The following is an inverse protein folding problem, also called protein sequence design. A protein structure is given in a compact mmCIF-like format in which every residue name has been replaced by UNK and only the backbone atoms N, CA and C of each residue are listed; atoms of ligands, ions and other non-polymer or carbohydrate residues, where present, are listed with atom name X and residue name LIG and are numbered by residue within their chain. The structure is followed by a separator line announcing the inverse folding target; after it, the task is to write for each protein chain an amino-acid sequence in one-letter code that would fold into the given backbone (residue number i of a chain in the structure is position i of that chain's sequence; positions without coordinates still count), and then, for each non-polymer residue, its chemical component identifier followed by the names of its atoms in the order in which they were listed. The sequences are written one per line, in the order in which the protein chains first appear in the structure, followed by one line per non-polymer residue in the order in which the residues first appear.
data_IF_034406873342
#
_entry.id   IF_034406873342
#
_cell.length_a   1.000
_cell.length_b   1.000
_cell.length_c   1.000
_cell.angle_alpha   90.00
_cell.angle_beta   90.00
_cell.angle_gamma   90.00
#
_symmetry.space_group_name_H-M   'P 1'
#
loop_
_entity.id
_entity.type
_entity.pdbx_description
1 polymer ?
#
# COMPACT_ATOMS: atom_id res chain seq x y z
N UNK A 1 17.06 22.37 30.20
CA UNK A 1 16.88 21.91 29.18
C UNK A 1 15.45 22.11 29.22
N UNK A 2 13.74 22.48 29.16
CA UNK A 2 12.87 21.68 28.67
C UNK A 2 12.73 20.87 27.76
N UNK A 3 12.46 19.98 28.15
CA UNK A 3 11.82 18.80 27.51
C UNK A 3 10.43 18.90 26.65
N UNK A 4 10.32 19.46 25.42
CA UNK A 4 9.48 19.65 24.41
C UNK A 4 8.88 18.23 24.95
N UNK A 5 7.65 18.06 25.55
CA UNK A 5 6.60 16.66 25.81
C UNK A 5 6.53 16.38 24.12
N UNK A 6 6.89 15.13 23.97
CA UNK A 6 6.68 14.26 22.78
C UNK A 6 5.20 14.43 22.19
N UNK A 7 4.75 15.24 21.25
CA UNK A 7 3.26 15.55 21.00
C UNK A 7 2.58 14.42 20.80
N UNK A 8 3.47 13.26 20.31
CA UNK A 8 3.35 11.97 19.81
C UNK A 8 2.82 11.07 20.58
N UNK A 9 3.83 11.40 21.80
CA UNK A 9 3.64 10.33 22.71
C UNK A 9 2.47 10.05 23.94
N UNK A 10 1.78 12.03 24.10
CA UNK A 10 0.78 11.92 24.26
C UNK A 10 -0.48 12.19 23.23
N UNK A 11 -0.32 12.26 22.11
CA UNK A 11 -1.44 11.40 21.50
C UNK A 11 -1.69 10.12 21.24
N UNK A 12 -0.33 9.41 21.73
CA UNK A 12 -0.49 7.85 21.45
C UNK A 12 -1.05 7.28 22.48
N UNK A 13 -0.78 8.13 23.56
CA UNK A 13 -1.33 8.18 24.77
C UNK A 13 -2.87 7.87 25.21
N UNK A 14 -3.79 8.96 24.47
CA UNK A 14 -5.18 9.18 24.16
C UNK A 14 -5.22 7.66 23.50
N UNK A 15 -5.01 7.76 21.89
CA UNK A 15 -5.36 6.47 21.47
C UNK A 15 -5.54 5.18 21.24
N UNK A 16 -4.45 5.15 22.50
CA UNK A 16 -4.65 3.51 23.42
C UNK A 16 -4.71 3.42 24.54
N UNK A 17 -5.78 4.35 25.31
CA UNK A 17 -6.62 4.61 26.47
C UNK A 17 -8.22 4.33 25.73
N UNK A 18 -8.48 5.04 24.40
CA UNK A 18 -9.59 4.43 23.31
C UNK A 18 -9.65 2.94 22.87
N UNK A 19 -8.44 2.40 22.86
CA UNK A 19 -8.54 0.96 22.91
C UNK A 19 -8.14 0.88 21.21
N UNK A 20 -8.11 1.83 20.77
CA UNK A 20 -7.63 1.88 19.13
C UNK A 20 -6.77 1.32 18.66
N UNK A 21 -5.44 1.05 19.29
CA UNK A 21 -4.25 -0.07 19.01
C UNK A 21 -4.03 -1.53 19.01
N UNK A 22 -5.45 -1.93 19.73
CA UNK A 22 -6.02 -3.16 19.94
C UNK A 22 -5.55 -4.35 18.96
N UNK A 23 -5.26 -5.39 18.95
CA UNK A 23 -5.10 -6.39 17.90
C UNK A 23 -7.21 -6.75 17.95
N UNK A 24 -6.56 -7.29 16.77
CA UNK A 24 -8.61 -7.97 16.06
C UNK A 24 -8.40 -9.11 15.60
N UNK A 25 -7.84 -9.94 16.22
CA UNK A 25 -7.23 -11.62 15.29
C UNK A 25 -8.75 -12.07 15.40
N UNK A 26 -9.62 -12.10 16.13
CA UNK A 26 -10.94 -12.70 15.05
C UNK A 26 -11.11 -12.26 14.23
N UNK A 27 -11.56 -10.68 13.85
CA UNK A 27 -12.02 -9.99 12.67
C UNK A 27 -10.98 -10.20 11.37
N UNK A 28 -9.55 -10.06 11.78
CA UNK A 28 -8.83 -10.39 11.10
C UNK A 28 -9.07 -11.97 10.46
N UNK A 29 -8.95 -12.92 11.07
CA UNK A 29 -9.69 -14.51 10.65
C UNK A 29 -10.74 -14.44 9.87
N UNK A 30 -11.61 -13.95 10.37
CA UNK A 30 -12.63 -14.22 8.84
C UNK A 30 -12.72 -13.16 8.15
N UNK A 31 -11.86 -12.06 7.62
CA UNK A 31 -11.23 -11.41 6.41
C UNK A 31 -10.32 -12.72 6.06
N UNK A 32 -9.27 -13.18 6.50
CA UNK A 32 -8.67 -14.24 5.70
C UNK A 32 -9.38 -15.12 5.53
N UNK A 33 -10.11 -16.08 6.03
CA UNK A 33 -11.14 -16.78 5.40
C UNK A 33 -11.91 -16.69 4.59
N UNK A 34 -12.49 -15.23 4.47
CA UNK A 34 -13.13 -14.61 3.45
C UNK A 34 -12.30 -14.65 1.95
N UNK A 35 -11.63 -13.98 1.98
CA UNK A 35 -10.57 -14.07 0.61
C UNK A 35 -10.40 -15.71 0.19
N UNK A 36 -9.72 -16.43 1.13
CA UNK A 36 -9.45 -18.25 0.87
C UNK A 36 -10.95 -19.10 0.21
N UNK A 37 -12.05 -18.25 1.44
CA UNK A 37 -13.30 -18.64 0.44
C UNK A 37 -13.73 -18.34 -0.84
N UNK A 38 -13.35 -17.09 -1.53
CA UNK A 38 -13.76 -15.99 -2.58
C UNK A 38 -12.80 -16.60 -3.69
N UNK A 39 -11.82 -17.46 -3.47
CA UNK A 39 -10.52 -18.06 -4.27
C UNK A 39 -11.01 -19.15 -4.35
N UNK A 40 -11.52 -20.00 -3.55
CA UNK A 40 -12.36 -21.36 -3.87
C UNK A 40 -13.46 -21.67 -4.77
N UNK A 41 -14.36 -20.18 -4.42
CA UNK A 41 -15.68 -19.90 -5.15
C UNK A 41 -14.93 -19.72 -6.76
N UNK A 42 -14.15 -18.70 -7.33
CA UNK A 42 -13.41 -18.25 -8.31
C UNK A 42 -12.89 -19.75 -9.27
N UNK A 43 -12.31 -20.75 -8.05
CA UNK A 43 -12.15 -21.77 -8.83
C UNK A 43 -13.05 -22.68 -9.07
N UNK A 44 -14.03 -22.63 -8.82
CA UNK A 44 -15.34 -24.19 -8.35
C UNK A 44 -16.15 -23.21 -9.71
N UNK A 45 -16.61 -21.87 -9.23
CA UNK A 45 -17.28 -21.20 -10.67
C UNK A 45 -16.87 -20.83 -11.74
N UNK A 46 -15.63 -20.60 -12.19
CA UNK A 46 -14.99 -19.87 -13.37
C UNK A 46 -15.26 -20.26 -14.76
N UNK A 47 -16.18 -21.36 -14.86
CA UNK A 47 -16.60 -22.16 -16.28
C UNK A 47 -17.90 -21.43 -16.37
N UNK A 48 -18.73 -20.69 -15.70
CA UNK A 48 -20.05 -20.38 -15.24
C UNK A 48 -19.60 -18.55 -15.57
N UNK A 49 -18.88 -17.80 -15.49
CA UNK A 49 -18.70 -16.83 -15.61
C UNK A 49 -18.35 -16.22 -17.24
N UNK A 50 -18.58 -15.02 -17.48
CA UNK A 50 -18.23 -14.34 -18.52
C UNK A 50 -16.62 -13.72 -17.46
N UNK A 51 -15.58 -14.21 -18.70
CA UNK A 51 -14.17 -14.20 -18.51
C UNK A 51 -13.78 -12.70 -18.22
N UNK A 52 -14.46 -11.71 -18.72
CA UNK A 52 -14.10 -10.26 -18.04
C UNK A 52 -14.72 -9.95 -16.76
N UNK A 53 -15.92 -10.27 -16.40
CA UNK A 53 -16.64 -10.18 -15.07
C UNK A 53 -16.02 -11.24 -13.96
N UNK A 54 -15.22 -12.34 -14.08
CA UNK A 54 -14.68 -13.21 -13.49
C UNK A 54 -12.95 -12.03 -13.35
N UNK A 55 -12.42 -11.35 -14.12
CA UNK A 55 -11.38 -10.81 -14.17
C UNK A 55 -11.52 -9.98 -13.24
N UNK A 56 -12.67 -9.25 -13.35
CA UNK A 56 -12.68 -7.86 -12.28
C UNK A 56 -13.42 -8.28 -10.58
N UNK A 57 -14.24 -9.62 -10.49
CA UNK A 57 -14.38 -10.60 -9.46
C UNK A 57 -12.80 -10.82 -8.99
N UNK A 58 -11.93 -10.81 -9.73
CA UNK A 58 -10.30 -11.52 -9.23
C UNK A 58 -9.73 -10.18 -8.71
N UNK A 59 -9.97 -9.45 -9.47
CA UNK A 59 -9.21 -8.12 -8.74
C UNK A 59 -9.95 -7.60 -7.37
N UNK A 60 -11.15 -8.07 -7.28
CA UNK A 60 -11.77 -7.89 -5.93
C UNK A 60 -11.09 -8.67 -4.90
N UNK A 61 -11.05 -9.48 -5.61
CA UNK A 61 -10.40 -10.65 -4.09
C UNK A 61 -9.10 -10.31 -4.10
N UNK A 62 -8.19 -10.13 -5.29
CA UNK A 62 -7.04 -10.06 -4.99
C UNK A 62 -6.43 -8.36 -4.40
N UNK A 63 -7.28 -7.45 -4.37
CA UNK A 63 -7.28 -6.45 -3.67
C UNK A 63 -7.54 -6.70 -2.11
N UNK A 64 -8.21 -7.44 -2.12
CA UNK A 64 -8.52 -7.61 -0.73
C UNK A 64 -7.39 -8.73 -0.07
N UNK A 65 -6.76 -9.34 -0.80
CA UNK A 65 -5.67 -10.40 -0.16
C UNK A 65 -4.50 -9.29 -0.12
N UNK A 66 -4.01 -8.46 -1.08
CA UNK A 66 -3.25 -6.83 -0.94
C UNK A 66 -3.36 -6.58 0.97
N UNK A 67 -4.92 -5.68 0.97
CA UNK A 67 -4.91 -5.38 2.26
C UNK A 67 -4.80 -6.08 3.46
N UNK A 68 -5.11 -7.38 3.62
CA UNK A 68 -5.16 -8.62 4.59
C UNK A 68 -3.89 -8.67 4.33
N UNK A 69 -2.60 -8.67 3.86
CA UNK A 69 -1.06 -9.20 3.70
C UNK A 69 -0.82 -8.07 4.34
N UNK A 70 -0.83 -6.32 4.10
CA UNK A 70 -0.78 -5.47 4.41
C UNK A 70 -0.66 -5.60 6.00
N UNK A 71 -2.00 -5.75 6.73
CA UNK A 71 -2.61 -5.57 7.85
C UNK A 71 -1.85 -6.77 8.44
N UNK A 72 -2.14 -7.68 8.61
CA UNK A 72 -0.95 -8.72 8.67
C UNK A 72 0.72 -8.27 9.05
N UNK A 73 1.27 -7.65 8.15
CA UNK A 73 2.88 -7.16 7.64
C UNK A 73 2.79 -6.50 9.43
N UNK A 74 1.76 -5.72 9.25
CA UNK A 74 2.01 -4.22 10.35
C UNK A 74 1.72 -4.57 12.10
N UNK A 75 1.60 -6.45 12.09
CA UNK A 75 0.71 -7.20 13.82
C UNK A 75 -0.49 -6.16 13.80
N UNK A 76 -1.34 -6.02 12.80
CA UNK A 76 -2.75 -5.05 13.16
C UNK A 76 -3.88 -6.53 13.97
N UNK A 77 -3.49 -7.87 13.48
CA UNK A 77 -4.59 -9.11 13.52
C UNK A 77 -3.53 -10.00 14.77
N UNK A 78 -2.66 -10.17 14.90
CA UNK A 78 -1.87 -10.60 15.86
C UNK A 78 -0.37 -9.94 16.33
N UNK A 79 -0.16 -9.97 17.64
CA UNK A 79 0.75 -9.48 18.19
C UNK A 79 2.42 -9.86 17.57
N UNK A 80 2.54 -11.20 17.25
CA UNK A 80 3.79 -12.07 16.97
C UNK A 80 4.16 -11.57 15.56
N UNK A 81 5.45 -11.07 15.56
CA UNK A 81 6.09 -10.42 14.20
C UNK A 81 6.18 -12.19 13.22
N UNK A 82 6.74 -13.22 14.00
CA UNK A 82 6.97 -14.43 12.87
C UNK A 82 5.43 -15.10 13.00
N UNK A 83 4.42 -14.65 13.55
CA UNK A 83 3.10 -15.40 13.19
C UNK A 83 2.19 -14.66 12.21
N UNK A 84 2.40 -13.10 12.14
CA UNK A 84 2.41 -12.34 11.32
C UNK A 84 2.74 -12.61 10.23
N UNK A 85 4.47 -12.46 9.67
CA UNK A 85 4.95 -13.26 8.15
C UNK A 85 4.53 -14.61 8.12
N UNK A 86 4.42 -15.68 8.59
CA UNK A 86 3.63 -16.66 8.10
C UNK A 86 2.31 -16.55 7.65
N UNK A 87 1.29 -15.77 8.60
CA UNK A 87 0.29 -15.77 8.04
C UNK A 87 -0.34 -15.10 6.85
N UNK A 88 1.22 -14.11 6.14
CA UNK A 88 0.95 -12.98 4.87
C UNK A 88 1.23 -14.05 3.74
N UNK A 89 2.15 -15.11 4.10
CA UNK A 89 2.43 -15.82 2.84
C UNK A 89 1.50 -16.23 1.96
N UNK A 90 0.33 -16.78 2.70
CA UNK A 90 -1.02 -16.96 1.63
C UNK A 90 -1.40 -15.82 0.74
N UNK A 91 -1.72 -15.02 1.22
CA UNK A 91 -2.42 -13.76 0.83
C UNK A 91 -1.24 -12.95 -0.26
N UNK A 92 0.29 -12.91 0.14
CA UNK A 92 1.26 -12.13 -0.17
C UNK A 92 1.87 -13.02 -1.58
N UNK A 93 2.72 -14.42 -1.11
CA UNK A 93 3.36 -14.65 -2.11
C UNK A 93 2.54 -15.77 -3.03
N UNK A 94 1.55 -16.72 -2.43
CA UNK A 94 0.46 -17.60 -3.00
C UNK A 94 -0.36 -16.67 -4.10
N UNK A 95 -1.50 -16.12 -3.76
CA UNK A 95 -2.22 -15.45 -3.92
C UNK A 95 -1.82 -14.24 -4.76
N UNK A 96 -0.89 -13.26 -4.90
CA UNK A 96 -0.13 -12.17 -5.26
C UNK A 96 1.21 -11.99 -5.61
N UNK A 97 1.45 -13.43 -5.58
CA UNK A 97 3.25 -13.55 -6.45
C UNK A 97 4.28 -12.75 -5.62
N UNK A 98 3.91 -11.99 -4.65
CA UNK A 98 4.44 -11.08 -3.95
C UNK A 98 5.25 -11.24 -2.78
N UNK A 99 6.70 -10.92 -2.39
CA UNK A 99 7.14 -11.23 -1.56
C UNK A 99 6.71 -10.52 0.13
N UNK A 100 6.48 -10.89 0.44
CA UNK A 100 6.06 -10.45 2.57
C UNK A 100 7.27 -10.11 3.01
N UNK A 101 8.62 -10.33 2.87
CA UNK A 101 9.67 -9.98 3.05
C UNK A 101 10.53 -9.08 2.51
N UNK A 102 10.03 -8.86 1.18
CA UNK A 102 10.36 -7.44 0.58
C UNK A 102 9.20 -6.35 0.91
N UNK A 103 8.35 -6.50 0.57
CA UNK A 103 7.03 -5.64 1.45
C UNK A 103 7.31 -5.11 2.65
N UNK A 104 7.55 -6.08 3.81
CA UNK A 104 8.03 -5.76 4.98
C UNK A 104 9.49 -4.72 5.34
N UNK A 105 9.83 -5.14 4.26
CA UNK A 105 12.03 -4.47 4.36
C UNK A 105 11.19 -2.49 3.49
N UNK A 106 10.91 -2.73 2.41
CA UNK A 106 10.07 -1.89 1.78
C UNK A 106 9.03 -0.69 2.23
N UNK A 107 8.23 -1.18 2.44
CA UNK A 107 7.12 -1.10 3.43
C UNK A 107 7.18 -0.14 5.00
N UNK A 108 7.51 -1.38 5.48
CA UNK A 108 7.44 -1.06 6.94
C UNK A 108 8.74 -0.21 7.70
N UNK A 109 10.62 -0.71 7.03
CA UNK A 109 11.28 -0.36 7.35
C UNK A 109 11.95 1.47 6.68
N UNK A 110 11.55 0.89 5.45
CA UNK A 110 11.81 2.05 4.44
C UNK A 110 10.53 3.35 4.73
N UNK A 111 9.73 2.98 4.15
CA UNK A 111 8.79 4.51 3.81
C UNK A 111 8.11 4.59 5.24
N UNK A 112 7.54 3.59 5.85
CA UNK A 112 6.86 3.84 6.99
C UNK A 112 7.70 5.28 8.14
N UNK A 113 9.30 4.42 8.12
CA UNK A 113 10.45 5.09 8.80
C UNK A 113 10.32 6.75 8.28
N UNK A 114 11.01 6.50 6.86
CA UNK A 114 11.68 7.95 5.92
C UNK A 114 10.86 8.06 5.09
N UNK A 115 9.42 8.14 5.28
CA UNK A 115 8.80 8.96 4.26
C UNK A 115 9.16 10.14 4.18
N UNK A 116 9.03 9.79 2.35
CA UNK A 116 9.24 11.18 1.62
C UNK A 116 11.27 11.75 1.65
N UNK A 117 11.84 10.69 2.45
CA UNK A 117 13.11 11.30 2.56
C UNK A 117 14.15 10.51 1.67
N UNK A 118 14.71 10.98 0.56
CA UNK A 118 14.90 11.08 -0.09
C UNK A 118 16.35 9.91 -0.34
N UNK A 119 17.37 10.17 0.21
CA UNK A 119 17.91 9.08 0.63
C UNK A 119 17.66 7.20 1.26
N UNK A 120 15.93 7.45 1.38
CA UNK A 120 15.94 6.01 2.26
C UNK A 120 14.24 5.57 1.51
N UNK A 121 14.24 6.83 1.05
CA UNK A 121 11.85 6.20 0.61
C UNK A 121 12.22 5.84 -1.32
N UNK A 122 12.15 4.82 -1.96
CA UNK A 122 11.89 4.42 -2.82
C UNK A 122 11.29 4.92 -4.10
N UNK A 123 9.91 5.17 -2.99
CA UNK A 123 8.44 5.77 -3.56
C UNK A 123 8.32 7.07 -4.38
N UNK A 124 9.28 7.92 -3.99
CA UNK A 124 9.72 9.37 -4.48
C UNK A 124 10.57 9.42 -5.29
N UNK A 125 10.81 7.93 -5.71
CA UNK A 125 12.26 8.13 -6.88
C UNK A 125 11.63 7.94 -8.48
N UNK A 126 10.27 7.78 -8.31
CA UNK A 126 9.15 7.15 -9.80
C UNK A 126 10.04 8.26 -10.52
N UNK A 127 9.51 8.20 -11.75
CA UNK A 127 9.62 8.97 -13.28
C UNK A 127 11.17 9.55 -12.94
N UNK A 128 12.19 8.24 -12.09
CA UNK A 128 13.78 9.01 -12.51
C UNK A 128 14.14 10.02 -11.01
N UNK A 129 12.94 10.58 -10.26
CA UNK A 129 13.21 11.16 -9.17
C UNK A 129 12.29 12.13 -9.13
N UNK A 130 11.28 12.14 -10.40
CA UNK A 130 10.38 13.51 -10.69
C UNK A 130 9.44 14.23 -9.38
N UNK A 131 9.83 13.62 -8.02
CA UNK A 131 8.76 13.83 -7.04
C UNK A 131 10.20 14.35 -5.92
N UNK A 132 11.41 14.69 -6.75
CA UNK A 132 12.58 14.71 -5.94
C UNK A 132 12.74 16.81 -5.91
N UNK A 133 12.52 17.56 -4.83
CA UNK A 133 12.69 18.68 -5.20
C UNK A 133 13.82 19.75 -6.38
N UNK A 134 15.05 18.50 -6.47
CA UNK A 134 16.03 19.29 -6.87
C UNK A 134 16.35 18.45 -8.75
N UNK A 135 15.04 17.39 -8.94
CA UNK A 135 15.54 17.00 -9.95
C UNK A 135 14.69 17.42 -11.32
N UNK A 136 15.22 17.71 -12.07
CA UNK A 136 14.61 18.89 -13.33
C UNK A 136 14.52 17.20 -14.37
N UNK A 137 14.95 16.51 -14.35
CA UNK A 137 15.18 15.43 -15.61
C UNK A 137 16.31 15.76 -16.26
N UNK A 138 17.47 14.45 -16.50
CA UNK A 138 17.87 14.80 -17.86
C UNK A 138 18.02 13.86 -18.86
N UNK A 139 16.74 13.37 -19.19
CA UNK A 139 16.55 12.23 -20.05
C UNK A 139 15.08 13.25 -21.00
N UNK A 140 15.36 13.17 -22.21
CA UNK A 140 14.99 14.38 -23.19
C UNK A 140 13.70 13.68 -23.42
N UNK A 141 13.05 12.29 -23.58
CA UNK A 141 12.38 11.54 -23.75
C UNK A 141 11.40 11.46 -22.60
N UNK A 142 11.79 11.71 -21.61
CA UNK A 142 11.23 11.43 -20.14
C UNK A 142 10.96 12.86 -20.34
N UNK A 143 11.27 13.63 -19.70
CA UNK A 143 10.27 15.26 -19.91
C UNK A 143 9.47 15.46 -20.64
N UNK A 144 9.84 15.21 -22.49
CA UNK A 144 8.18 15.54 -23.76
C UNK A 144 7.24 14.69 -23.06
N UNK A 145 7.70 13.02 -22.63
CA UNK A 145 6.41 11.73 -21.94
C UNK A 145 5.96 11.99 -20.74
N UNK A 146 6.42 12.32 -19.86
CA UNK A 146 6.29 12.55 -18.04
C UNK A 146 4.52 12.31 -18.31
N UNK A 147 3.97 12.89 -18.13
CA UNK A 147 2.58 12.55 -17.73
C UNK A 147 2.39 11.20 -18.23
N UNK A 148 2.75 10.84 -19.53
CA UNK A 148 1.84 9.79 -20.11
C UNK A 148 2.57 8.26 -19.76
N UNK A 149 4.46 8.46 -19.33
CA UNK A 149 4.76 7.84 -18.89
C UNK A 149 4.78 7.17 -17.24
N UNK A 150 4.34 8.23 -16.60
CA UNK A 150 4.18 8.32 -15.11
C UNK A 150 2.72 7.26 -14.77
N UNK A 151 1.68 7.97 -15.89
CA UNK A 151 0.72 7.28 -15.59
C UNK A 151 -0.12 6.20 -16.51
N UNK A 152 0.97 5.91 -17.39
CA UNK A 152 0.95 4.82 -17.98
C UNK A 152 2.01 3.68 -17.51
N UNK A 153 2.80 3.86 -16.61
CA UNK A 153 3.28 2.58 -15.44
C UNK A 153 2.69 2.20 -14.27
N UNK A 154 1.73 3.28 -14.12
CA UNK A 154 0.39 2.87 -12.99
C UNK A 154 -0.30 1.42 -13.39
N UNK A 155 -0.45 1.10 -15.00
CA UNK A 155 -1.33 -0.17 -15.47
C UNK A 155 -0.22 -1.46 -15.22
N UNK A 156 1.19 -1.28 -14.87
CA UNK A 156 1.93 -2.24 -14.59
C UNK A 156 2.48 -2.42 -13.20
N UNK A 157 2.04 -1.64 -12.12
CA UNK A 157 2.85 -1.54 -10.71
C UNK A 157 2.55 -3.25 -10.48
N UNK A 158 1.20 -3.50 -10.33
CA UNK A 158 1.13 -5.33 -9.83
C UNK A 158 2.22 -6.16 -10.20
N UNK A 159 2.85 -6.34 -11.44
CA UNK A 159 4.05 -6.82 -12.50
C UNK A 159 5.05 -6.29 -11.79
N UNK A 160 5.21 -4.88 -11.57
CA UNK A 160 6.60 -4.33 -11.06
C UNK A 160 7.22 -4.86 -9.76
N UNK A 161 5.62 -5.09 -9.13
CA UNK A 161 6.14 -5.37 -7.86
C UNK A 161 6.20 -7.13 -7.79
N UNK A 162 6.11 -7.73 -8.51
CA UNK A 162 6.12 -9.34 -8.62
C UNK A 162 7.40 -9.25 -8.76
N UNK A 163 8.46 -8.48 -9.78
CA UNK A 163 9.83 -8.45 -10.26
C UNK A 163 10.70 -7.88 -9.31
N UNK A 164 10.34 -6.83 -8.37
CA UNK A 164 10.73 -7.03 -7.57
C UNK A 164 10.70 -7.48 -6.42
N UNK A 165 9.82 -8.37 -5.84
CA UNK A 165 9.44 -9.55 -5.26
C UNK A 165 10.55 -10.24 -5.34
N UNK A 166 10.73 -10.68 -6.39
CA UNK A 166 11.52 -12.01 -7.47
C UNK A 166 13.18 -11.69 -6.60
N UNK A 167 13.81 -10.33 -7.09
CA UNK A 167 14.77 -9.76 -7.50
C UNK A 167 15.23 -9.62 -5.89
N UNK A 168 14.98 -9.57 -4.61
CA UNK A 168 14.60 -9.37 -3.53
C UNK A 168 15.04 -10.60 -3.00
N UNK A 169 13.84 -11.94 -3.18
CA UNK A 169 14.37 -13.24 -2.82
C UNK A 169 15.44 -13.81 -3.21
N UNK A 170 15.89 -13.52 -4.49
CA UNK A 170 17.17 -14.28 -5.11
C UNK A 170 18.45 -13.72 -4.76
N UNK A 171 18.58 -12.23 -4.57
CA UNK A 171 19.44 -11.78 -3.81
C UNK A 171 19.73 -11.54 -2.63
N UNK A 172 18.99 -12.06 -1.49
CA UNK A 172 18.82 -12.64 0.00
C UNK A 172 18.92 -14.07 -0.11
N UNK A 173 18.77 -14.62 -1.51
CA UNK A 173 18.59 -16.01 -1.39
C UNK A 173 17.60 -16.70 -0.32
N UNK A 174 16.51 -16.38 -0.28
CA UNK A 174 15.25 -16.35 0.34
C UNK A 174 14.62 -17.92 -0.60
N UNK A 175 14.81 -18.64 -0.65
CA UNK A 175 14.59 -19.80 -1.55
C UNK A 175 12.76 -20.30 -0.98
N UNK A 176 12.59 -20.65 0.21
CA UNK A 176 11.27 -20.69 0.54
C UNK A 176 10.90 -20.03 0.29
N UNK A 177 10.43 -18.45 0.34
CA UNK A 177 9.74 -17.62 -0.03
C UNK A 177 9.56 -17.46 -1.37
N UNK A 178 10.49 -17.64 -2.29
CA UNK A 178 10.63 -17.37 -3.78
C UNK A 178 9.82 -18.74 -4.47
N UNK A 179 9.90 -20.33 -3.15
CA UNK A 179 9.30 -21.07 -3.69
C UNK A 179 7.57 -21.04 -3.44
N UNK A 180 7.34 -20.59 -2.60
CA UNK A 180 5.57 -20.13 -2.09
C UNK A 180 5.51 -19.01 -3.33
N UNK A 181 6.41 -18.38 -3.77
CA UNK A 181 5.84 -17.29 -4.55
C UNK A 181 5.43 -17.89 -6.22
N UNK A 182 6.70 -18.94 -6.48
CA UNK A 182 6.34 -19.66 -7.43
C UNK A 182 5.28 -20.62 -7.65
N UNK A 183 4.73 -21.20 -6.74
CA UNK A 183 3.29 -21.55 -6.41
C UNK A 183 1.99 -20.94 -7.19
N UNK A 184 2.28 -19.81 -6.91
CA UNK A 184 1.42 -18.49 -7.68
C UNK A 184 0.94 -19.02 -9.27
N UNK A 185 1.87 -19.24 -9.97
CA UNK A 185 1.73 -19.76 -11.36
C UNK A 185 0.69 -21.09 -11.89
N UNK A 186 0.99 -22.44 -11.18
CA UNK A 186 0.32 -23.72 -11.54
C UNK A 186 -1.37 -23.43 -10.60
N UNK A 187 -0.95 -22.60 -9.11
CA UNK A 187 -2.13 -22.80 -8.19
C UNK A 187 -3.23 -21.96 -9.07
N UNK A 188 -2.75 -20.78 -9.38
CA UNK A 188 -4.16 -19.52 -9.93
C UNK A 188 -3.69 -19.78 -11.06
N UNK A 189 -2.72 -19.63 -12.19
CA UNK A 189 -3.02 -19.76 -13.29
C UNK A 189 -3.22 -21.14 -14.32
N UNK A 190 -2.74 -22.29 -13.95
CA UNK A 190 -2.56 -23.53 -13.96
C UNK A 190 -3.94 -23.92 -13.91
N UNK A 191 -4.48 -23.74 -12.83
CA UNK A 191 -5.86 -24.20 -12.44
C UNK A 191 -6.98 -23.67 -13.41
N UNK A 192 -6.52 -21.98 -14.03
CA UNK A 192 -7.41 -21.84 -14.74
C UNK A 192 -7.44 -22.05 -16.28
N UNK A 193 -6.26 -22.11 -16.15
CA UNK A 193 -5.75 -22.74 -17.63
C UNK A 193 -6.45 -24.32 -17.86
N UNK A 194 -6.35 -25.25 -16.45
CA UNK A 194 -6.83 -26.55 -17.08
C UNK A 194 -8.77 -26.10 -16.88
N UNK A 195 -8.94 -25.44 -16.23
CA UNK A 195 -11.03 -25.58 -16.60
C UNK A 195 -11.72 -24.66 -17.36
N UNK A 196 -10.65 -23.43 -17.98
CA UNK A 196 -11.34 -22.44 -19.16
C UNK A 196 -10.20 -22.08 -20.40
N UNK A 197 -10.90 -22.11 -21.77
CA UNK A 197 -9.89 -21.95 -23.01
C UNK A 197 -8.94 -20.99 -22.42
N UNK A 198 -7.73 -21.10 -22.91
CA UNK A 198 -6.71 -20.27 -23.03
C UNK A 198 -6.89 -19.00 -23.06
N UNK A 199 -8.25 -18.81 -24.17
CA UNK A 199 -8.32 -17.38 -24.71
C UNK A 199 -8.78 -16.58 -23.33
N UNK A 200 -10.09 -17.28 -22.55
CA UNK A 200 -10.45 -16.68 -21.38
C UNK A 200 -9.83 -16.36 -20.20
N UNK A 201 -8.48 -17.25 -19.91
CA UNK A 201 -8.12 -16.90 -19.28
C UNK A 201 -7.24 -15.73 -19.43
N UNK A 202 -6.68 -15.40 -20.76
CA UNK A 202 -5.66 -14.19 -21.28
C UNK A 202 -6.72 -12.95 -21.06
N UNK A 203 -8.02 -13.14 -21.22
CA UNK A 203 -8.91 -12.49 -20.72
C UNK A 203 -9.10 -11.56 -19.24
N UNK A 204 -9.31 -12.80 -18.55
CA UNK A 204 -9.09 -13.25 -17.05
C UNK A 204 -7.94 -12.47 -16.43
N UNK A 205 -6.65 -12.68 -17.15
CA UNK A 205 -5.13 -12.22 -16.93
C UNK A 205 -4.94 -10.48 -17.01
N UNK A 206 -5.68 -10.27 -18.47
CA UNK A 206 -5.47 -8.75 -18.99
C UNK A 206 -6.21 -8.01 -17.90
N UNK A 207 -7.79 -8.52 -17.71
CA UNK A 207 -8.59 -7.18 -16.70
C UNK A 207 -8.41 -6.94 -15.27
N UNK A 208 -7.43 -8.44 -14.71
CA UNK A 208 -6.60 -8.41 -13.68
C UNK A 208 -5.84 -7.67 -13.30
N UNK A 209 -4.81 -7.61 -14.40
CA UNK A 209 -3.55 -6.91 -14.40
C UNK A 209 -3.63 -5.31 -14.61
N UNK A 210 -4.97 -5.11 -15.76
CA UNK A 210 -5.06 -3.93 -16.01
C UNK A 210 -6.07 -2.75 -14.51
N UNK A 211 -6.74 -3.63 -14.49
CA UNK A 211 -7.24 -2.67 -13.04
C UNK A 211 -6.81 -3.09 -11.79
N UNK A 212 -6.14 -4.02 -11.38
CA UNK A 212 -5.49 -4.39 -9.82
C UNK A 212 -4.47 -3.36 -10.03
N UNK A 213 -3.42 -3.00 -10.94
CA UNK A 213 -2.29 -2.02 -11.10
C UNK A 213 -2.59 -0.72 -10.97
N UNK A 214 -3.66 -0.19 -11.44
CA UNK A 214 -4.17 1.26 -11.56
C UNK A 214 -4.58 1.69 -9.95
N UNK A 215 -5.62 0.28 -8.91
CA UNK A 215 -5.86 0.13 -7.85
C UNK A 215 -5.05 0.76 -6.83
N UNK A 216 -3.67 -0.18 -7.16
CA UNK A 216 -2.64 -0.33 -5.85
C UNK A 216 -1.67 0.87 -6.48
N UNK A 217 -1.94 1.53 -7.56
CA UNK A 217 -1.08 2.70 -7.79
C UNK A 217 -2.16 3.80 -6.89
N UNK A 218 -2.95 3.79 -6.91
CA UNK A 218 -4.15 5.11 -6.38
C UNK A 218 -4.16 4.57 -4.94
N UNK A 219 -3.60 3.62 -4.17
CA UNK A 219 -4.01 3.04 -2.70
C UNK A 219 -2.40 3.39 -2.31
N UNK A 220 -1.41 3.86 -3.20
CA UNK A 220 -0.10 4.12 -2.78
C UNK A 220 0.14 5.38 -3.16
N UNK A 221 0.01 5.76 -4.09
CA UNK A 221 0.52 7.24 -4.49
C UNK A 221 -0.26 7.44 -4.01
N UNK A 222 -1.53 8.36 -3.80
CA UNK A 222 -1.82 9.74 -3.95
C UNK A 222 -2.36 10.05 -1.95
N UNK A 223 -1.62 9.31 -1.41
CA UNK A 223 -1.39 9.61 0.07
C UNK A 223 -0.68 9.90 0.14
N UNK A 224 0.86 10.09 -0.29
CA UNK A 224 2.54 10.74 0.01
C UNK A 224 2.82 11.28 -1.36
N UNK A 225 3.17 11.48 -2.50
CA UNK A 225 3.37 11.90 -3.62
C UNK A 225 3.40 13.40 -3.85
N UNK A 226 3.98 14.25 -3.99
CA UNK A 226 3.53 15.20 -4.28
C UNK A 226 3.69 16.62 -2.80
N UNK A 227 3.63 15.14 -1.12
CA UNK A 227 3.88 15.86 -0.25
C UNK A 227 5.24 16.56 -0.06
N UNK A 228 5.77 17.24 1.38
CA UNK A 228 7.13 17.53 1.26
C UNK A 228 7.51 16.58 1.23
N UNK A 229 9.03 16.74 1.23
CA UNK A 229 10.10 15.47 0.96
C UNK A 229 11.68 16.41 1.50
N UNK A 230 12.26 15.56 2.02
CA UNK A 230 13.61 16.07 2.99
C UNK A 230 14.53 15.13 2.43
N UNK A 231 15.55 15.89 2.78
CA UNK A 231 16.92 15.60 2.59
C UNK A 231 16.87 14.99 3.67
N UNK A 232 17.96 13.72 4.21
CA UNK A 232 18.39 12.79 5.44
C UNK A 232 18.63 13.42 6.25
N UNK A 233 19.06 14.71 6.80
CA UNK A 233 19.78 15.72 7.67
C UNK A 233 18.39 16.42 8.22
N UNK A 234 17.94 16.95 7.20
CA UNK A 234 16.60 17.39 7.69
C UNK A 234 15.47 16.31 8.48
N UNK A 235 15.40 15.58 7.32
CA UNK A 235 14.20 14.27 7.87
C UNK A 235 14.68 14.16 9.19
N UNK A 236 15.98 13.38 9.65
CA UNK A 236 16.46 13.34 11.44
C UNK A 236 16.30 14.81 12.18
N UNK A 237 16.13 15.93 11.67
CA UNK A 237 15.89 16.95 12.51
C UNK A 237 14.06 16.66 13.45
N UNK A 238 13.68 16.51 12.23
CA UNK A 238 12.12 16.15 12.42
C UNK A 238 11.64 15.43 13.48
N UNK A 239 10.71 15.76 14.16
CA UNK A 239 9.65 15.02 14.81
C UNK A 239 9.19 13.54 14.53
N UNK A 240 8.73 12.56 14.96
CA UNK A 240 8.20 11.37 14.39
C UNK A 240 7.01 12.08 13.80
N UNK A 241 6.28 12.61 14.57
CA UNK A 241 4.91 12.98 14.17
C UNK A 241 4.74 14.39 13.05
N UNK A 242 6.05 14.79 13.52
CA UNK A 242 6.31 16.02 12.05
C UNK A 242 6.19 15.25 10.72
N UNK A 243 7.40 14.98 10.76
CA UNK A 243 7.79 14.03 9.69
C UNK A 243 6.50 13.13 8.91
N UNK A 244 5.47 12.71 9.45
CA UNK A 244 4.65 11.67 9.04
C UNK A 244 3.75 12.71 8.55
N UNK A 245 2.89 13.91 9.50
CA UNK A 245 2.51 14.98 9.33
C UNK A 245 2.20 15.41 7.58
N UNK A 246 4.02 15.88 7.82
CA UNK A 246 4.11 16.94 6.95
C UNK A 246 4.28 15.68 4.98
N UNK A 247 4.95 14.27 5.12
CA UNK A 247 5.18 13.62 3.93
C UNK A 247 3.98 13.05 3.70
N UNK A 248 3.07 12.74 4.35
CA UNK A 248 1.48 12.26 4.06
C UNK A 248 0.07 12.88 3.50
N UNK A 249 -0.34 12.63 3.22
CA UNK A 249 -1.69 13.05 3.10
C UNK A 249 -2.82 12.35 3.55
N UNK A 250 -4.12 12.56 4.22
CA UNK A 250 -5.10 11.87 3.89
C UNK A 250 -6.58 12.40 3.34
N UNK A 251 -7.06 11.22 2.73
CA UNK A 251 -8.20 11.81 1.53
C UNK A 251 -9.51 11.42 2.27
N UNK A 252 -10.01 12.77 2.15
CA UNK A 252 -11.77 12.74 2.34
C UNK A 252 -12.58 12.67 1.01
N UNK A 253 -14.04 12.02 1.53
CA UNK A 253 -14.43 11.36 0.08
C UNK A 253 -15.51 10.06 0.77
N UNK A 254 -15.83 9.94 1.95
CA UNK A 254 -17.01 9.10 3.08
C UNK A 254 -16.45 7.31 2.60
N UNK A 255 -17.43 7.36 2.83
CA UNK A 255 -17.47 5.57 2.66
C UNK A 255 -16.89 4.86 1.73
N UNK A 256 -17.37 5.27 0.42
CA UNK A 256 -16.76 5.14 -1.00
C UNK A 256 -15.38 5.28 -1.12
N UNK A 257 -15.10 6.37 -0.72
CA UNK A 257 -13.24 6.71 -1.11
C UNK A 257 -12.78 5.53 0.48
N UNK A 258 -13.23 5.69 1.56
CA UNK A 258 -12.79 4.83 2.45
C UNK A 258 -12.22 3.37 2.54
N UNK A 259 -13.36 2.56 1.70
CA UNK A 259 -13.62 0.94 1.43
C UNK A 259 -12.69 0.99 0.37
N UNK A 260 -12.63 1.86 -0.78
CA UNK A 260 -11.76 1.61 -2.26
C UNK A 260 -10.45 1.90 -1.74
N UNK A 261 -9.78 2.82 -0.82
CA UNK A 261 -8.29 2.90 -0.28
C UNK A 261 -8.25 1.69 0.54
N UNK A 262 -9.50 1.30 1.39
CA UNK A 262 -9.27 0.36 2.15
C UNK A 262 -8.69 0.53 3.63
N UNK A 263 -9.03 2.18 3.75
CA UNK A 263 -8.58 2.83 4.51
C UNK A 263 -7.12 3.32 4.97
N UNK A 264 -6.60 2.99 3.57
CA UNK A 264 -5.29 3.60 3.17
C UNK A 264 -5.38 5.47 3.33
N UNK A 265 -6.47 5.24 2.75
CA UNK A 265 -7.23 7.56 2.92
C UNK A 265 -7.08 7.90 3.88
N UNK A 266 -6.99 6.98 5.19
CA UNK A 266 -6.07 7.96 6.24
C UNK A 266 -4.89 7.66 6.47
N UNK A 267 -3.72 7.87 5.60
CA UNK A 267 -2.43 7.69 5.28
C UNK A 267 -1.70 8.08 6.62
N UNK A 268 -2.20 9.72 7.08
CA UNK A 268 -1.21 10.34 8.17
C UNK A 268 -1.42 9.41 9.79
N UNK A 269 -2.47 8.92 9.99
CA UNK A 269 -2.81 7.95 10.75
C UNK A 269 -2.30 6.79 10.71
N UNK A 270 -2.17 6.08 9.44
CA UNK A 270 -1.84 5.14 8.81
C UNK A 270 -0.08 4.39 9.53
N UNK A 271 0.38 5.83 8.89
CA UNK A 271 2.04 6.05 9.32
C UNK A 271 2.18 6.42 10.44
N UNK A 272 1.60 7.54 11.91
CA UNK A 272 1.81 7.76 13.39
C UNK A 272 1.67 6.15 13.88
N UNK A 273 0.16 5.40 13.21
CA UNK A 273 -0.37 4.26 13.88
C UNK A 273 -0.07 3.60 13.23
N UNK A 274 0.81 2.49 12.87
CA UNK A 274 0.90 1.18 11.43
C UNK A 274 0.61 0.14 12.23
N UNK A 275 0.37 0.24 13.50
CA UNK A 275 0.22 -0.99 14.42
C UNK A 275 -1.98 -0.61 14.60
N UNK A 276 -2.26 0.23 13.92
CA UNK A 276 -4.01 0.52 14.34
C UNK A 276 -4.24 -0.19 13.51
N UNK A 277 -5.36 -1.25 13.78
CA UNK A 277 -6.30 -1.85 12.50
C UNK A 277 -6.92 -1.14 11.66
N UNK A 278 -6.76 -0.94 10.52
CA UNK A 278 -7.70 -0.31 9.69
C UNK A 278 -8.64 0.13 9.53
N UNK A 279 -9.78 -0.74 10.77
CA UNK A 279 -10.65 -0.62 11.00
C UNK A 279 -11.43 0.69 12.39
N UNK A 280 -9.94 0.88 12.85
CA UNK A 280 -9.92 1.62 13.65
C UNK A 280 -9.59 2.97 13.15
N UNK A 281 -9.05 2.86 12.07
CA UNK A 281 -8.59 4.58 11.25
C UNK A 281 -9.07 5.71 11.17
N UNK A 282 -10.73 5.51 10.98
CA UNK A 282 -11.55 6.54 11.33
C UNK A 282 -11.52 6.94 12.47
N UNK A 283 -11.73 6.38 13.38
CA UNK A 283 -11.64 6.55 14.86
C UNK A 283 -10.42 7.16 14.81
N UNK A 284 -9.48 6.98 14.59
CA UNK A 284 -7.83 7.47 15.10
C UNK A 284 -7.38 8.74 14.33
N UNK A 285 -8.14 9.25 13.08
CA UNK A 285 -8.09 9.96 12.49
C UNK A 285 -8.68 11.22 13.18
N UNK A 286 -10.22 10.92 13.19
CA UNK A 286 -10.84 12.33 14.24
C UNK A 286 -10.20 12.64 15.53
N UNK A 287 -9.40 11.57 16.25
CA UNK A 287 -8.85 12.03 17.21
C UNK A 287 -7.27 12.60 16.72
N UNK A 288 -6.41 11.98 15.78
CA UNK A 288 -5.78 12.71 15.02
C UNK A 288 -6.17 14.43 15.30
N UNK A 289 -7.27 14.47 13.92
CA UNK A 289 -7.74 16.00 13.97
C UNK A 289 -7.80 16.74 14.91
N UNK A 290 -8.73 16.29 16.11
CA UNK A 290 -8.83 16.91 17.11
C UNK A 290 -7.81 17.46 17.79
N UNK A 291 -6.87 16.43 18.00
CA UNK A 291 -5.12 17.12 18.34
C UNK A 291 -4.58 17.82 17.75
N UNK A 292 -4.31 17.89 16.64
CA UNK A 292 -4.20 18.75 15.65
C UNK A 292 -4.10 20.01 15.77
N UNK A 293 -5.63 20.35 15.94
CA UNK A 293 -6.53 21.08 16.03
C UNK A 293 -6.20 21.79 17.49
N UNK A 294 -6.07 21.51 18.72
CA UNK A 294 -5.56 21.55 20.34
C UNK A 294 -4.17 22.49 20.11
N UNK A 295 -3.21 21.52 19.30
CA UNK A 295 -1.66 22.04 19.62
C UNK A 295 -1.36 22.72 18.18
N UNK A 296 -2.12 23.13 17.24
CA UNK A 296 -1.82 23.97 16.03
C UNK A 296 -1.18 23.53 15.28
N UNK A 297 -1.31 22.37 15.17
CA UNK A 297 -0.74 21.64 13.98
C UNK A 297 -1.23 21.75 13.29
N UNK A 298 -0.81 22.05 11.69
CA UNK A 298 -1.60 21.78 9.88
C UNK A 298 -1.74 20.31 10.10
N UNK A 299 -3.00 20.09 9.53
CA UNK A 299 -3.31 18.36 8.85
C UNK A 299 -3.38 18.70 7.47
N UNK A 300 -2.73 17.72 7.07
CA UNK A 300 -3.34 17.81 5.16
C UNK A 300 -4.17 16.91 5.07
N UNK A 301 -5.19 17.45 5.06
CA UNK A 301 -6.71 16.67 4.00
C UNK A 301 -6.66 17.31 2.90
N UNK A 302 -6.75 16.28 1.89
CA UNK A 302 -7.71 17.09 0.69
C UNK A 302 -8.63 15.72 -0.40
N UNK A 303 -9.14 15.79 -1.05
CA UNK A 303 -9.54 14.89 -2.01
C UNK A 303 -8.89 13.90 -3.14
N UNK A 304 -9.43 12.82 -3.39
CA UNK A 304 -8.57 12.07 -4.36
C UNK A 304 -8.43 13.01 -5.76
N UNK A 305 -9.36 13.59 -5.87
CA UNK A 305 -9.20 14.47 -7.28
C UNK A 305 -8.40 15.40 -7.03
N UNK A 306 -8.01 16.12 -5.98
CA UNK A 306 -7.32 17.32 -5.65
C UNK A 306 -5.64 16.46 -5.45
N UNK A 307 -5.58 15.26 -4.82
CA UNK A 307 -4.33 14.28 -4.76
C UNK A 307 -3.61 13.87 -6.24
N UNK A 308 -4.69 13.88 -7.37
CA UNK A 308 -3.89 13.88 -8.71
C UNK A 308 -3.65 15.14 -9.44
N UNK A 309 -4.32 16.40 -8.52
CA UNK A 309 -3.96 17.15 -9.25
C UNK A 309 -2.67 18.08 -8.56
N UNK A 310 -2.42 17.83 -6.88
CA UNK A 310 -1.08 17.73 -6.99
C UNK A 310 0.08 16.88 -7.16
N UNK A 311 -0.31 15.67 -8.01
CA UNK A 311 0.94 14.91 -8.17
C UNK A 311 1.03 14.84 -9.67
N UNK A 312 0.01 15.56 -10.04
CA UNK A 312 0.46 16.28 -11.50
C UNK A 312 1.07 17.45 -11.84
N UNK A 313 1.09 18.18 -10.85
CA UNK A 313 1.41 19.59 -10.65
C UNK A 313 3.14 19.34 -9.85
N UNK A 314 3.69 18.30 -9.26
CA UNK A 314 4.67 18.43 -8.80
C UNK A 314 5.51 17.70 -10.49
N UNK A 315 4.59 16.14 -11.19
CA UNK A 315 5.51 16.17 -12.46
C UNK A 315 5.75 17.20 -13.60
N UNK A 316 4.76 18.40 -13.66
CA UNK A 316 4.91 19.71 -14.25
C UNK A 316 5.93 20.26 -14.34
N UNK A 317 6.58 20.15 -12.91
CA UNK A 317 8.05 20.77 -11.89
C UNK A 317 9.18 19.95 -12.42
N UNK A 318 9.15 18.73 -13.07
CA UNK A 318 10.41 18.01 -13.53
C UNK A 318 10.73 18.43 -14.85
#
# INVERSE_FOLDING_TARGET
MNKKVDLFDALKSEVRAAGLLQRVPIRGSIEMVAVLASMLLIFVTAPMWNPFLLGLFMTLVFTRAVFISHDILHTQYFKSKSLAMKLSYPFSAIILSNSSSWWDFKHNIKHHTWCNVIEKDEDIMALDGAFTPKNKGSKPFLKRYKHIVFWGAMFFMYAAFIVQSYNFVLKRKNYFELGLMLLHWPLIWGTLLYILPWSDVLIVFLTLHFTLSPWLAFGFITNHLGCEVFDLEEGRGLSWMELQMRTSRSLSGGAFVHWFYGGLNTQIEHHLFPKAPRFNLLKVQKMTKEFAKRHNIEYFETTPIQAYIQINDAIKAY
#
